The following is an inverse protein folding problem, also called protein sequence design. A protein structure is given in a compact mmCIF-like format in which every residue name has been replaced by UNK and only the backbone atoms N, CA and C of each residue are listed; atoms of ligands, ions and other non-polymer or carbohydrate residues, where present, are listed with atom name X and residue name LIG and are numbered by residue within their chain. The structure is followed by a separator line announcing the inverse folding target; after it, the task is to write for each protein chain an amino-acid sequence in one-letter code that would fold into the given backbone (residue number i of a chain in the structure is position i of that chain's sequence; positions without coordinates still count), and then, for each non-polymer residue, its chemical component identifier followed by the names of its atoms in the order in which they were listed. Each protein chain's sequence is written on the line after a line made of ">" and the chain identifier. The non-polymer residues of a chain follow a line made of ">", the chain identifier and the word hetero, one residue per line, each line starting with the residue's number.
data_IF_459404180341
#
_entry.id   IF_459404180341
#
_cell.length_a   1.000
_cell.length_b   1.000
_cell.length_c   1.000
_cell.angle_alpha   90.00
_cell.angle_beta   90.00
_cell.angle_gamma   90.00
#
_symmetry.space_group_name_H-M   'P 1'
#
loop_
_entity.id
_entity.type
_entity.pdbx_description
1 polymer ?
#
# COMPACT_ATOMS: atom_id res chain seq x y z
N UNK A 1 -8.08 -7.31 -42.49
CA UNK A 1 -8.12 -6.64 -44.02
C UNK A 1 -8.46 -5.10 -44.31
N UNK A 2 -8.06 -4.37 -45.24
CA UNK A 2 -8.28 -2.89 -45.41
C UNK A 2 -10.21 -2.79 -45.45
N UNK A 3 -10.44 -2.07 -44.97
CA UNK A 3 -11.82 -2.10 -45.50
C UNK A 3 -11.97 -1.75 -46.48
N UNK A 4 -13.66 -2.73 -47.28
CA UNK A 4 -13.58 -2.31 -48.47
C UNK A 4 -14.26 -1.65 -48.53
N UNK A 5 -14.08 -0.52 -49.54
CA UNK A 5 -15.18 0.45 -49.85
C UNK A 5 -15.86 0.20 -51.35
N UNK A 6 -17.20 0.36 -50.75
CA UNK A 6 -18.19 0.31 -51.73
C UNK A 6 -17.81 1.78 -53.07
N UNK A 7 -17.52 1.32 -54.09
CA UNK A 7 -17.19 2.40 -54.96
C UNK A 7 -18.77 3.00 -56.00
N UNK A 8 -18.85 3.94 -55.97
CA UNK A 8 -20.56 4.65 -55.96
C UNK A 8 -20.37 4.91 -57.55
N UNK A 9 -19.21 4.76 -58.25
CA UNK A 9 -19.15 5.33 -59.71
C UNK A 9 -19.25 7.24 -59.69
N UNK A 10 -19.45 7.58 -60.73
CA UNK A 10 -19.77 8.92 -60.88
C UNK A 10 -21.38 9.55 -61.02
N UNK A 11 -21.49 10.68 -60.20
CA UNK A 11 -22.72 10.91 -59.99
C UNK A 11 -22.94 11.23 -61.75
N UNK A 12 -24.29 11.25 -62.12
CA UNK A 12 -25.79 11.51 -61.06
C UNK A 12 -25.88 9.54 -61.54
N UNK A 13 -25.57 9.09 -62.42
CA UNK A 13 -25.96 7.75 -62.76
C UNK A 13 -25.16 6.56 -61.99
N UNK A 14 -24.42 6.88 -61.42
CA UNK A 14 -22.97 5.71 -60.83
C UNK A 14 -22.57 5.19 -61.78
N UNK A 15 -21.88 5.62 -62.89
CA UNK A 15 -21.30 4.93 -64.26
C UNK A 15 -19.84 4.29 -63.64
N UNK A 16 -19.34 3.38 -63.72
CA UNK A 16 -17.97 3.22 -63.21
C UNK A 16 -17.77 2.27 -61.87
N UNK A 17 -19.18 2.37 -61.26
CA UNK A 17 -19.29 1.75 -60.01
C UNK A 17 -18.93 0.35 -59.69
N UNK A 18 -19.32 -0.21 -58.74
CA UNK A 18 -19.92 -1.42 -58.09
C UNK A 18 -21.50 -1.68 -58.54
N UNK A 19 -21.70 -3.23 -58.92
CA UNK A 19 -22.94 -3.50 -59.19
C UNK A 19 -23.26 -3.89 -57.98
N UNK A 20 -24.60 -4.46 -57.48
CA UNK A 20 -25.43 -4.58 -56.60
C UNK A 20 -24.76 -5.48 -55.97
N UNK A 21 -24.11 -6.84 -56.40
CA UNK A 21 -23.23 -8.14 -55.89
C UNK A 21 -22.21 -7.57 -55.51
N UNK A 22 -21.14 -7.20 -56.30
CA UNK A 22 -20.22 -6.92 -55.67
C UNK A 22 -20.00 -5.49 -54.58
N UNK A 23 -21.13 -4.72 -54.35
CA UNK A 23 -20.92 -3.58 -53.01
C UNK A 23 -21.91 -4.93 -52.23
N UNK A 24 -22.60 -5.83 -52.51
CA UNK A 24 -22.54 -6.48 -51.67
C UNK A 24 -22.05 -7.59 -50.89
N UNK A 25 -21.02 -8.13 -51.58
CA UNK A 25 -19.99 -8.76 -51.22
C UNK A 25 -18.99 -7.94 -50.42
N UNK A 26 -18.27 -6.78 -50.77
CA UNK A 26 -17.93 -5.83 -49.58
C UNK A 26 -18.43 -5.59 -48.67
N UNK A 27 -19.77 -5.73 -48.54
CA UNK A 27 -20.68 -4.76 -47.55
C UNK A 27 -20.46 -5.80 -46.29
N UNK A 28 -20.93 -7.47 -46.90
CA UNK A 28 -20.43 -8.67 -46.21
C UNK A 28 -19.24 -8.92 -45.84
N UNK A 29 -18.32 -8.80 -46.10
CA UNK A 29 -16.78 -9.41 -45.91
C UNK A 29 -16.29 -8.18 -45.03
N UNK A 30 -16.58 -7.05 -45.10
CA UNK A 30 -16.45 -6.13 -43.17
C UNK A 30 -17.20 -6.71 -42.30
N UNK A 31 -18.57 -7.10 -42.21
CA UNK A 31 -18.68 -7.39 -40.95
C UNK A 31 -18.70 -8.80 -40.63
N UNK A 32 -18.47 -9.99 -41.67
CA UNK A 32 -17.93 -11.42 -41.15
C UNK A 32 -16.23 -10.81 -40.67
N UNK A 33 -15.69 -9.85 -40.92
CA UNK A 33 -14.09 -9.40 -40.22
C UNK A 33 -14.94 -8.82 -38.99
N UNK A 34 -15.09 -8.11 -38.62
CA UNK A 34 -15.34 -7.43 -37.81
C UNK A 34 -15.78 -8.42 -36.52
N UNK A 35 -17.26 -9.62 -36.75
CA UNK A 35 -17.45 -10.78 -36.04
C UNK A 35 -16.28 -11.84 -35.77
N UNK A 36 -15.49 -11.90 -36.62
CA UNK A 36 -14.39 -12.73 -36.34
C UNK A 36 -13.35 -12.32 -35.58
N UNK A 37 -13.38 -10.80 -35.78
CA UNK A 37 -12.19 -10.52 -34.96
C UNK A 37 -12.49 -10.48 -33.29
N UNK A 38 -13.98 -9.95 -33.17
CA UNK A 38 -14.26 -9.99 -32.14
C UNK A 38 -14.26 -11.43 -31.28
N UNK A 39 -15.12 -12.50 -31.95
CA UNK A 39 -14.96 -13.59 -31.63
C UNK A 39 -13.78 -14.50 -31.61
N UNK A 40 -12.61 -14.23 -32.27
CA UNK A 40 -11.69 -14.65 -31.99
C UNK A 40 -11.59 -16.55 -32.98
N UNK A 41 -12.33 -15.94 -33.88
CA UNK A 41 -12.74 -17.16 -35.29
C UNK A 41 -11.74 -16.51 -36.43
N UNK A 42 -11.45 -17.94 -37.29
CA UNK A 42 -10.48 -17.22 -38.41
C UNK A 42 -11.36 -18.38 -39.27
N UNK A 43 -12.21 -17.08 -39.84
CA UNK A 43 -13.20 -18.19 -40.81
C UNK A 43 -13.93 -17.29 -42.11
N UNK A 44 -14.29 -18.18 -43.10
CA UNK A 44 -15.06 -17.69 -44.07
C UNK A 44 -16.53 -17.26 -43.69
N UNK A 45 -16.85 -16.59 -44.83
CA UNK A 45 -18.76 -16.07 -44.65
C UNK A 45 -19.58 -16.65 -43.26
N UNK A 46 -20.47 -16.28 -42.60
CA UNK A 46 -21.25 -16.54 -42.05
C UNK A 46 -21.57 -17.73 -40.65
N UNK A 47 -19.90 -17.97 -40.61
CA UNK A 47 -19.46 -18.99 -38.93
C UNK A 47 -19.71 -18.05 -37.89
N UNK A 48 -19.48 -16.65 -37.78
CA UNK A 48 -19.61 -16.09 -36.29
C UNK A 48 -20.86 -15.80 -36.53
N UNK A 49 -22.16 -16.30 -35.65
CA UNK A 49 -23.48 -15.83 -35.71
C UNK A 49 -23.66 -14.53 -34.51
N UNK A 50 -22.95 -14.82 -33.82
CA UNK A 50 -22.69 -13.91 -32.10
C UNK A 50 -21.96 -13.18 -32.26
N UNK A 51 -21.99 -11.98 -31.31
CA UNK A 51 -21.05 -11.38 -30.64
C UNK A 51 -20.70 -11.94 -29.16
N UNK A 52 -19.32 -11.94 -29.12
CA UNK A 52 -19.30 -12.66 -27.66
C UNK A 52 -19.16 -11.91 -26.81
N UNK A 53 -20.44 -12.32 -25.51
CA UNK A 53 -21.17 -11.73 -24.35
C UNK A 53 -19.77 -10.92 -23.40
N UNK A 54 -18.64 -11.11 -23.72
CA UNK A 54 -17.95 -9.82 -23.12
C UNK A 54 -16.88 -10.06 -24.17
N UNK A 55 -16.40 -8.58 -23.93
CA UNK A 55 -15.03 -8.22 -25.14
C UNK A 55 -13.85 -8.79 -24.35
N UNK A 56 -13.09 -9.75 -25.09
CA UNK A 56 -11.86 -10.25 -24.56
C UNK A 56 -10.96 -8.80 -24.11
N UNK A 57 -10.54 -8.28 -23.29
CA UNK A 57 -8.79 -8.05 -23.13
C UNK A 57 -8.41 -7.51 -24.56
N UNK A 58 -7.61 -8.28 -24.84
CA UNK A 58 -6.94 -8.03 -25.99
C UNK A 58 -7.56 -7.18 -27.80
N UNK A 59 -8.78 -7.19 -27.10
CA UNK A 59 -9.62 -6.51 -27.84
C UNK A 59 -10.45 -5.13 -27.58
N UNK A 60 -10.17 -4.77 -26.06
CA UNK A 60 -10.88 -3.30 -25.76
C UNK A 60 -10.04 -2.48 -25.27
N UNK A 61 -9.23 -1.80 -26.64
CA UNK A 61 -8.19 -0.92 -26.86
C UNK A 61 -7.28 -0.32 -26.23
N UNK A 62 -6.92 -0.44 -25.19
CA UNK A 62 -6.52 -0.90 -24.00
C UNK A 62 -4.81 -1.17 -24.17
N UNK A 63 -4.43 -1.21 -25.40
CA UNK A 63 -2.92 -1.98 -25.52
C UNK A 63 -2.85 -2.87 -24.87
N UNK A 64 -3.64 -3.93 -23.65
CA UNK A 64 -3.03 -4.69 -23.13
C UNK A 64 -3.72 -6.29 -23.59
N UNK A 65 -3.26 -7.15 -23.46
CA UNK A 65 -3.60 -9.16 -24.21
C UNK A 65 -3.75 -9.71 -22.86
N UNK A 66 -3.16 -9.38 -21.47
CA UNK A 66 -3.79 -10.43 -20.47
C UNK A 66 -4.05 -9.54 -19.61
N UNK A 67 -4.69 -10.29 -18.14
CA UNK A 67 -4.81 -9.52 -16.93
C UNK A 67 -3.80 -9.29 -16.16
N UNK A 68 -2.71 -9.68 -16.55
CA UNK A 68 -1.46 -9.74 -15.44
C UNK A 68 -0.78 -8.27 -15.82
N UNK A 69 -1.08 -7.90 -17.61
CA UNK A 69 0.06 -6.59 -17.74
C UNK A 69 -1.51 -5.52 -17.56
N UNK A 70 -2.80 -5.67 -17.35
CA UNK A 70 -3.75 -4.76 -16.92
C UNK A 70 -3.42 -4.66 -15.29
N UNK A 71 -2.67 -5.63 -14.64
CA UNK A 71 -3.14 -5.33 -13.10
C UNK A 71 -1.58 -4.67 -12.96
N UNK A 72 -0.53 -4.90 -13.61
CA UNK A 72 0.84 -4.10 -13.44
C UNK A 72 1.07 -2.90 -14.10
N UNK A 73 -0.07 -2.52 -15.13
CA UNK A 73 0.05 -0.79 -14.67
C UNK A 73 -0.75 -0.08 -13.76
N UNK A 74 -1.92 -0.77 -13.84
CA UNK A 74 -2.87 -0.29 -12.83
C UNK A 74 -2.25 -0.30 -11.00
N UNK A 75 -1.39 -1.61 -11.10
CA UNK A 75 -0.29 -1.30 -9.55
C UNK A 75 0.85 -0.65 -9.93
N UNK A 76 1.38 0.12 -10.85
CA UNK A 76 2.21 0.73 -11.29
C UNK A 76 1.50 2.29 -11.10
N UNK A 77 0.40 2.16 -11.87
CA UNK A 77 -0.26 3.68 -11.63
C UNK A 77 -0.72 4.65 -10.07
N UNK A 78 -0.65 3.43 -9.27
CA UNK A 78 -0.59 3.90 -7.42
C UNK A 78 -1.94 3.09 -7.28
N UNK A 79 -2.91 2.09 -7.94
CA UNK A 79 -3.52 1.87 -7.03
C UNK A 79 -3.13 1.04 -6.32
N UNK A 80 -3.71 0.46 -4.69
CA UNK A 80 -3.48 -0.37 -4.08
C UNK A 80 -5.36 -1.84 -4.05
N UNK A 81 -3.65 -2.91 -3.80
CA UNK A 81 -4.48 -3.93 -3.83
C UNK A 81 -4.13 -4.57 -2.69
N UNK A 82 -4.65 -5.95 -2.24
CA UNK A 82 -4.46 -6.55 -1.24
C UNK A 82 -3.04 -7.22 -1.42
N UNK A 83 -2.20 -7.32 -2.46
CA UNK A 83 -0.80 -7.58 -2.64
C UNK A 83 0.27 -6.53 -2.13
N UNK A 84 -0.69 -5.52 -2.22
CA UNK A 84 0.51 -4.01 -1.58
C UNK A 84 0.16 -3.52 -0.94
N UNK A 85 -0.78 -3.27 0.26
CA UNK A 85 -1.21 -2.98 1.00
C UNK A 85 -0.10 -2.33 2.63
N UNK A 86 0.21 -4.24 2.45
CA UNK A 86 1.42 -4.16 3.37
C UNK A 86 3.11 -4.06 2.69
N UNK A 87 3.62 -3.62 3.23
CA UNK A 87 5.23 -3.27 2.37
C UNK A 87 5.59 -2.34 2.98
N UNK A 88 7.05 -1.86 2.35
CA UNK A 88 7.49 -0.46 2.54
C UNK A 88 6.81 0.44 2.27
N UNK A 89 6.90 1.87 3.68
CA UNK A 89 5.90 2.27 3.41
C UNK A 89 6.90 3.99 3.13
N UNK A 90 6.76 4.38 2.05
CA UNK A 90 7.29 5.85 1.17
C UNK A 90 6.31 6.92 1.04
N UNK A 91 6.97 8.16 0.58
CA UNK A 91 6.59 8.98 0.73
C UNK A 91 6.91 9.99 -0.45
N UNK A 92 6.38 10.57 -1.18
CA UNK A 92 7.31 12.22 -1.92
C UNK A 92 6.12 13.14 -2.21
N UNK A 93 6.49 14.28 -1.65
CA UNK A 93 5.50 15.59 -1.50
C UNK A 93 4.00 15.11 -1.13
N UNK A 94 4.16 14.21 -0.12
CA UNK A 94 2.49 14.59 0.23
C UNK A 94 1.63 13.04 -0.06
N UNK A 95 2.37 12.16 -1.18
CA UNK A 95 2.20 11.42 -2.14
C UNK A 95 2.74 9.96 -1.33
N UNK A 96 1.72 9.00 -1.02
CA UNK A 96 2.13 7.41 -0.51
C UNK A 96 3.29 6.91 -2.00
N UNK A 97 4.53 6.25 -1.99
CA UNK A 97 4.76 6.02 -3.11
C UNK A 97 5.17 4.16 -2.65
N UNK A 98 4.89 3.96 -1.78
CA UNK A 98 4.48 2.59 -1.61
C UNK A 98 3.63 2.16 -1.13
N UNK A 99 3.86 0.73 0.15
CA UNK A 99 2.64 0.35 0.82
C UNK A 99 1.58 1.23 1.67
N UNK A 100 0.67 0.54 1.99
CA UNK A 100 -0.22 1.56 3.28
C UNK A 100 0.26 0.81 4.82
N UNK A 101 0.81 0.31 4.99
CA UNK A 101 1.52 0.12 6.33
C UNK A 101 2.92 -1.08 6.48
N UNK A 102 3.43 -0.67 6.96
CA UNK A 102 4.66 -1.31 6.89
C UNK A 102 4.64 -1.81 8.44
N UNK A 103 5.62 -2.78 8.90
CA UNK A 103 5.79 -3.33 10.35
C UNK A 103 7.34 -3.98 10.62
N UNK A 104 8.09 -3.14 11.25
CA UNK A 104 9.40 -3.41 11.36
C UNK A 104 9.70 -3.99 12.90
N UNK A 105 10.92 -4.72 13.02
CA UNK A 105 11.21 -4.85 14.05
C UNK A 105 12.55 -5.46 14.55
N UNK A 106 13.48 -4.75 15.31
CA UNK A 106 14.76 -5.01 15.75
C UNK A 106 14.86 -4.84 17.14
N UNK A 107 15.95 -5.13 17.37
CA UNK A 107 16.94 -4.63 18.79
C UNK A 107 16.03 -3.67 19.76
N UNK A 108 16.39 -2.64 19.26
CA UNK A 108 15.47 -1.76 19.76
C UNK A 108 13.57 -1.92 20.08
N UNK A 109 13.21 -2.80 19.13
CA UNK A 109 11.59 -2.95 19.35
C UNK A 109 11.07 -3.23 18.03
N UNK A 110 9.38 -2.96 17.92
CA UNK A 110 8.49 -2.87 17.14
C UNK A 110 8.50 -1.27 16.83
N UNK A 111 8.24 -1.38 15.47
CA UNK A 111 7.07 -0.04 14.81
C UNK A 111 6.04 -0.86 14.10
N UNK A 112 5.64 0.10 13.70
CA UNK A 112 4.40 0.58 12.47
C UNK A 112 3.95 1.93 11.65
N UNK A 113 4.66 1.63 10.80
CA UNK A 113 4.77 3.21 9.80
C UNK A 113 3.11 2.94 9.00
N UNK A 114 2.48 4.54 8.53
CA UNK A 114 1.35 4.42 8.06
C UNK A 114 1.77 5.31 6.70
N UNK A 115 1.58 5.07 5.77
CA UNK A 115 1.38 5.88 4.20
C UNK A 115 0.82 7.40 4.89
N UNK A 116 -0.23 7.35 5.72
CA UNK A 116 -0.48 8.95 6.03
C UNK A 116 0.61 9.53 6.64
N UNK A 117 1.90 8.89 7.38
CA UNK A 117 2.76 9.44 8.26
C UNK A 117 2.70 9.27 9.39
N UNK A 118 2.03 8.33 10.11
CA UNK A 118 2.11 8.23 11.06
C UNK A 118 2.81 7.05 11.59
N UNK A 119 3.63 6.90 12.85
CA UNK A 119 4.74 6.06 13.22
C UNK A 119 4.35 6.53 14.40
N UNK A 120 4.25 4.44 15.22
CA UNK A 120 4.01 3.88 16.29
C UNK A 120 5.30 3.28 16.61
N UNK A 121 5.98 3.83 17.70
CA UNK A 121 7.12 2.95 18.19
C UNK A 121 6.42 2.38 19.44
N UNK A 122 7.17 0.97 20.08
CA UNK A 122 6.65 -0.11 20.91
C UNK A 122 7.54 -1.03 21.39
N UNK A 123 7.92 -0.59 22.68
CA UNK A 123 9.22 -1.79 23.26
C UNK A 123 8.63 -1.59 24.50
N UNK A 124 9.04 -3.41 25.38
CA UNK A 124 9.36 -3.83 26.75
C UNK A 124 10.39 -4.49 26.34
N UNK A 125 11.25 -4.47 27.90
CA UNK A 125 12.35 -4.90 28.30
C UNK A 125 12.41 -6.26 28.38
N UNK A 126 13.01 -7.51 28.20
CA UNK A 126 12.52 -9.02 28.05
C UNK A 126 13.39 -9.04 29.42
N UNK A 127 14.00 -8.14 30.46
CA UNK A 127 14.67 -8.52 31.73
C UNK A 127 13.78 -7.05 32.40
N UNK A 128 13.94 -7.69 33.93
CA UNK A 128 13.08 -6.60 35.29
C UNK A 128 14.36 -5.39 35.54
N UNK A 129 14.13 -4.32 35.73
CA UNK A 129 15.23 -3.55 36.44
C UNK A 129 14.88 -3.02 37.59
N UNK A 130 15.87 -3.30 38.61
CA UNK A 130 15.73 -3.03 39.99
C UNK A 130 15.24 -1.99 40.75
N UNK A 131 14.32 -1.46 41.63
CA UNK A 131 14.35 -0.22 42.06
C UNK A 131 14.60 -0.58 43.49
N UNK A 132 15.64 -0.04 43.25
CA UNK A 132 16.41 -0.21 44.89
C UNK A 132 17.21 1.47 45.21
N UNK A 133 17.25 2.59 44.11
CA UNK A 133 17.40 3.83 44.78
C UNK A 133 16.35 4.31 45.52
N UNK A 134 17.03 4.71 47.04
CA UNK A 134 16.02 5.22 47.68
C UNK A 134 15.59 6.66 47.20
N UNK A 135 14.60 7.27 47.21
CA UNK A 135 13.62 8.99 46.78
C UNK A 135 12.41 9.23 47.46
N UNK A 136 12.90 9.76 48.68
CA UNK A 136 11.99 9.99 49.61
C UNK A 136 11.42 8.80 50.38
N UNK A 137 10.16 8.69 50.05
CA UNK A 137 9.53 7.50 50.51
C UNK A 137 9.54 6.24 49.19
N UNK A 138 9.92 6.32 48.35
CA UNK A 138 9.81 5.62 47.51
C UNK A 138 11.13 4.96 47.02
N UNK A 139 11.11 4.18 46.05
CA UNK A 139 12.03 3.53 45.50
C UNK A 139 11.87 4.00 43.67
N UNK A 140 13.44 4.06 43.43
CA UNK A 140 13.44 4.07 41.93
C UNK A 140 14.62 3.61 41.45
N UNK A 141 14.09 3.61 39.75
CA UNK A 141 15.56 2.55 39.20
C UNK A 141 16.53 3.37 38.95
N UNK A 142 17.96 2.96 38.39
CA UNK A 142 18.52 3.96 37.65
C UNK A 142 17.80 4.47 36.46
N UNK A 143 18.53 5.30 35.78
CA UNK A 143 17.70 6.37 34.87
C UNK A 143 17.92 5.26 33.74
N UNK A 144 16.58 5.49 32.56
CA UNK A 144 16.54 4.09 31.95
C UNK A 144 16.79 4.94 30.71
N UNK A 145 17.09 4.29 29.55
CA UNK A 145 17.50 5.09 28.04
C UNK A 145 17.03 3.73 27.17
N UNK A 146 16.04 4.54 26.04
CA UNK A 146 15.41 3.67 24.97
C UNK A 146 15.73 4.19 23.42
N UNK A 147 16.24 3.51 22.92
CA UNK A 147 16.67 4.11 21.29
C UNK A 147 15.13 3.46 20.81
N UNK A 148 14.82 4.49 20.02
CA UNK A 148 13.44 3.97 19.30
C UNK A 148 13.50 2.74 18.34
N UNK A 149 12.82 2.09 17.52
CA UNK A 149 13.26 1.36 16.56
C UNK A 149 12.73 1.96 14.65
N UNK A 150 12.75 2.96 15.04
CA UNK A 150 12.68 3.94 14.05
C UNK A 150 12.65 5.28 14.55
N UNK A 151 13.33 6.31 13.99
CA UNK A 151 13.18 7.77 14.24
C UNK A 151 12.39 8.28 13.71
N UNK A 152 11.32 9.48 14.56
CA UNK A 152 10.55 10.53 13.95
C UNK A 152 10.77 11.62 13.19
N UNK A 153 10.49 11.66 12.20
CA UNK A 153 10.61 13.26 11.90
C UNK A 153 11.27 14.33 12.36
N UNK A 154 12.36 14.92 12.39
CA UNK A 154 12.69 15.78 13.92
C UNK A 154 11.80 17.17 13.41
N UNK A 155 11.12 17.48 12.19
CA UNK A 155 10.48 18.54 11.90
C UNK A 155 9.35 18.77 12.29
N UNK A 156 8.87 17.33 12.70
CA UNK A 156 7.35 17.31 13.43
C UNK A 156 7.38 17.36 14.75
N UNK A 157 8.41 17.70 15.41
CA UNK A 157 8.47 17.45 17.04
C UNK A 157 8.62 16.64 17.71
N UNK A 158 8.46 16.16 18.93
CA UNK A 158 8.82 15.25 19.75
C UNK A 158 7.74 14.02 19.93
N UNK A 159 7.96 13.03 19.53
CA UNK A 159 6.55 12.29 19.69
C UNK A 159 5.99 12.21 21.33
N UNK A 160 4.77 11.93 21.24
CA UNK A 160 3.97 11.52 22.50
C UNK A 160 4.06 10.26 23.06
N UNK A 161 4.49 10.12 24.22
CA UNK A 161 4.98 9.13 24.56
C UNK A 161 4.58 8.43 25.66
N UNK A 162 4.30 6.95 25.60
CA UNK A 162 3.65 6.96 26.97
C UNK A 162 4.11 6.16 27.71
N UNK A 163 4.91 5.99 28.30
CA UNK A 163 5.77 5.26 29.40
C UNK A 163 4.78 3.72 30.11
N UNK A 164 4.91 3.16 30.77
CA UNK A 164 4.60 2.16 31.61
C UNK A 164 5.61 1.10 31.78
N UNK A 165 5.15 0.32 33.21
CA UNK A 165 5.77 -0.61 33.68
C UNK A 165 4.90 -1.90 33.52
N UNK A 166 5.94 -2.88 33.85
CA UNK A 166 5.11 -4.74 33.99
C UNK A 166 5.95 -5.08 35.32
N UNK A 167 4.79 -5.44 36.04
CA UNK A 167 5.07 -6.16 37.21
C UNK A 167 4.14 -7.43 38.00
N UNK A 168 5.27 -8.36 38.60
CA UNK A 168 4.77 -9.78 38.31
C UNK A 168 3.45 -9.80 39.76
N UNK A 169 3.46 -8.60 40.52
CA UNK A 169 2.17 -8.61 41.68
C UNK A 169 2.58 -8.16 42.66
N UNK A 170 4.07 -7.91 42.89
CA UNK A 170 4.51 -7.74 44.65
C UNK A 170 4.57 -6.27 44.99
N UNK A 171 3.95 -5.10 44.16
CA UNK A 171 4.01 -3.77 44.51
C UNK A 171 3.88 -3.22 43.03
N UNK A 172 2.99 -1.55 43.53
CA UNK A 172 2.75 -0.83 42.42
C UNK A 172 4.21 -0.05 42.02
N UNK A 173 3.92 -0.22 40.89
CA UNK A 173 4.77 0.30 39.91
C UNK A 173 4.51 1.52 38.92
N UNK A 174 5.20 2.41 38.58
CA UNK A 174 4.90 3.91 37.35
C UNK A 174 6.06 3.94 36.81
N UNK A 175 5.86 4.26 35.50
CA UNK A 175 6.90 4.55 35.04
C UNK A 175 6.73 6.26 34.21
N UNK A 176 7.34 6.84 34.41
CA UNK A 176 7.46 7.87 34.45
C UNK A 176 8.56 8.33 33.41
N UNK A 177 8.63 9.50 32.14
CA UNK A 177 9.74 9.89 31.32
C UNK A 177 10.74 10.93 32.08
N UNK A 178 11.35 10.94 32.38
CA UNK A 178 12.69 11.80 32.78
C UNK A 178 13.17 12.33 31.50
N UNK A 179 13.76 13.71 31.90
CA UNK A 179 14.24 14.15 30.66
C UNK A 179 12.93 14.78 29.58
N UNK A 180 13.77 15.40 28.38
CA UNK A 180 13.28 15.22 26.90
C UNK A 180 13.05 13.74 26.48
N UNK A 181 11.89 13.70 25.89
CA UNK A 181 12.03 12.64 24.65
C UNK A 181 12.17 13.34 23.43
N UNK A 182 13.35 13.05 22.84
CA UNK A 182 13.98 12.99 21.22
C UNK A 182 13.67 12.44 19.78
N UNK A 183 13.18 12.68 18.72
CA UNK A 183 13.07 12.13 17.58
C UNK A 183 13.88 11.06 17.63
N UNK A 184 14.64 10.50 17.87
CA UNK A 184 15.30 9.39 17.91
C UNK A 184 15.07 8.43 19.57
N UNK A 185 14.87 9.02 20.63
CA UNK A 185 14.96 8.17 21.89
C UNK A 185 14.27 8.78 23.38
N UNK A 186 14.23 7.88 24.01
CA UNK A 186 13.66 8.55 25.48
C UNK A 186 14.54 8.33 26.61
N UNK A 187 14.72 8.90 27.38
CA UNK A 187 14.70 8.63 28.52
C UNK A 187 13.72 8.30 29.76
N UNK A 188 13.38 7.40 30.71
CA UNK A 188 12.47 7.34 31.52
C UNK A 188 12.91 6.77 32.97
N UNK A 189 12.48 6.56 33.87
CA UNK A 189 12.69 5.81 35.28
C UNK A 189 11.21 5.39 36.10
N UNK A 190 11.64 4.22 36.39
CA UNK A 190 10.02 3.49 37.07
C UNK A 190 10.50 3.82 38.74
N UNK A 191 9.44 3.82 39.26
CA UNK A 191 9.02 4.41 40.57
C UNK A 191 7.86 3.07 41.06
N UNK A 192 8.45 2.97 42.65
CA UNK A 192 7.54 2.37 43.63
C UNK A 192 7.28 2.60 44.84
N UNK A 193 6.93 2.51 45.89
CA UNK A 193 6.52 2.92 46.89
C UNK A 193 7.32 1.61 48.02
N UNK A 194 7.32 0.25 47.36
CA UNK A 194 8.49 -0.66 47.86
C UNK A 194 9.38 -0.97 46.92
N UNK A 195 10.58 -1.80 47.65
CA UNK A 195 11.68 -2.49 46.49
C UNK A 195 11.07 -3.42 45.79
N UNK A 196 11.37 -3.40 44.71
CA UNK A 196 11.02 -4.52 43.71
C UNK A 196 11.77 -4.31 42.46
N UNK A 197 11.31 -5.65 41.55
CA UNK A 197 12.05 -5.41 40.30
C UNK A 197 10.85 -5.58 39.41
N UNK A 198 10.86 -4.19 38.34
CA UNK A 198 9.75 -4.31 37.36
C UNK A 198 10.36 -4.48 35.76
N UNK A 199 9.46 -4.84 34.34
CA UNK A 199 10.17 -4.75 33.50
C UNK A 199 9.58 -3.14 33.41
N UNK A 200 10.41 -2.44 32.57
CA UNK A 200 10.03 -1.14 31.73
C UNK A 200 9.41 -1.30 30.13
N UNK A 201 8.80 -0.47 29.69
CA UNK A 201 8.19 -0.89 28.34
C UNK A 201 7.66 0.81 28.01
N UNK A 202 7.65 1.04 27.14
CA UNK A 202 6.59 2.79 26.26
C UNK A 202 5.79 2.25 25.09
N UNK A 203 4.71 3.43 24.50
CA UNK A 203 4.70 3.20 23.41
C UNK A 203 4.58 4.89 23.02
N UNK A 204 5.17 4.93 21.95
CA UNK A 204 5.23 6.69 21.63
C UNK A 204 4.76 6.59 19.98
N UNK A 205 3.82 7.88 19.54
CA UNK A 205 3.17 7.94 18.87
C UNK A 205 3.41 9.46 18.35
N UNK A 206 3.57 9.37 16.59
CA UNK A 206 4.66 10.97 15.81
C UNK A 206 4.41 10.67 14.29
N UNK A 207 5.55 11.11 14.13
CA UNK A 207 4.89 11.26 12.42
C UNK A 207 6.89 10.62 12.03
N UNK A 208 6.45 9.92 10.64
CA UNK A 208 7.67 9.49 10.27
C UNK A 208 8.46 10.45 9.15
N UNK A 209 7.44 11.63 8.29
CA UNK A 209 7.78 12.14 7.46
C UNK A 209 7.30 13.93 8.02
#
# INVERSE_FOLDING_TARGET
>A
MPKQAINLGTAPNGAGGDDRRSAWLKAKANFTELYNWLANTTQTDDQATALPTVLPLAKGGTGRNSLGSLISDLLGGGMYARSNVLGSVGQSGGVPTGGVLEYGNNANGKYLKFADGTLICYYYTASAYALSNIYGSCYVSSPLSFTFPHAFAANQGVPAVSPFAITPGAAIVWAATEGNAVNTSLQMRLVSPAQVSSYAGYIAIGRWY
#
